data_IF_310887774552
#
_entry.id   IF_310887774552
#
_cell.length_a   1.000
_cell.length_b   1.000
_cell.length_c   1.000
_cell.angle_alpha   90.00
_cell.angle_beta   90.00
_cell.angle_gamma   90.00
#
_symmetry.space_group_name_H-M   'P 1'
#
loop_
_entity.id
_entity.type
_entity.pdbx_description
1 polymer ?
#
# COMPACT_ATOMS: atom_id res chain seq x y z
N UNK A 1 4.06 15.95 31.87
CA UNK A 1 4.60 16.00 30.41
C UNK A 1 6.14 16.63 30.84
N UNK A 2 6.90 15.71 29.90
CA UNK A 2 8.23 16.03 30.23
C UNK A 2 8.72 17.09 28.27
N UNK A 3 9.06 18.00 28.46
CA UNK A 3 9.86 18.47 27.40
C UNK A 3 10.86 17.80 26.94
N UNK A 4 11.31 18.61 25.70
CA UNK A 4 12.29 18.26 25.13
C UNK A 4 13.77 18.35 25.60
N UNK A 5 13.78 19.35 26.43
CA UNK A 5 14.94 19.48 27.61
C UNK A 5 15.47 18.54 28.86
N UNK A 6 14.11 17.90 29.35
CA UNK A 6 14.32 17.05 30.34
C UNK A 6 14.50 15.35 29.58
N UNK A 7 13.69 15.32 28.07
CA UNK A 7 13.84 14.01 27.90
C UNK A 7 13.75 14.25 26.28
N UNK A 8 15.29 12.88 26.27
CA UNK A 8 14.92 13.05 24.62
C UNK A 8 15.35 11.60 24.12
N UNK A 9 14.40 11.55 23.38
CA UNK A 9 14.34 10.21 22.45
C UNK A 9 14.80 10.20 21.25
N UNK A 10 15.53 8.84 21.35
CA UNK A 10 16.65 8.36 20.41
C UNK A 10 16.19 7.26 19.59
N UNK A 11 16.25 7.17 18.24
CA UNK A 11 16.71 5.70 18.07
C UNK A 11 17.45 4.61 18.59
N UNK A 12 17.19 3.40 18.75
CA UNK A 12 18.60 2.14 18.96
C UNK A 12 19.32 2.45 17.38
N UNK A 13 20.69 1.90 17.87
CA UNK A 13 21.60 2.12 16.41
C UNK A 13 20.82 0.84 15.36
N UNK A 14 20.28 0.03 15.85
CA UNK A 14 19.13 -1.42 15.33
C UNK A 14 17.87 -0.53 14.73
N UNK A 15 17.36 0.56 15.24
CA UNK A 15 16.00 1.10 14.67
C UNK A 15 14.76 0.02 15.02
N UNK A 16 14.24 -0.17 13.83
CA UNK A 16 13.14 -0.75 14.22
C UNK A 16 12.91 -2.19 13.47
N UNK A 17 13.04 -3.19 14.44
CA UNK A 17 13.13 -4.57 13.70
C UNK A 17 11.84 -4.62 13.16
N UNK A 18 11.64 -5.62 11.79
CA UNK A 18 10.43 -6.11 11.30
C UNK A 18 10.27 -7.68 11.56
N UNK A 19 9.51 -8.65 11.93
CA UNK A 19 9.66 -9.84 12.20
C UNK A 19 9.67 -10.36 10.68
N UNK A 20 10.47 -11.36 10.12
CA UNK A 20 10.53 -11.97 8.76
C UNK A 20 9.13 -12.72 8.67
N UNK A 21 8.37 -13.32 9.05
CA UNK A 21 7.27 -14.13 9.19
C UNK A 21 6.13 -13.27 8.46
N UNK A 22 5.91 -12.22 9.20
CA UNK A 22 4.91 -11.47 8.78
C UNK A 22 5.10 -10.89 7.64
N UNK A 23 3.32 -11.68 7.31
CA UNK A 23 2.87 -11.62 5.89
C UNK A 23 1.47 -10.65 6.12
N UNK A 24 0.98 -9.83 5.37
CA UNK A 24 -0.01 -9.24 5.50
C UNK A 24 -0.88 -9.78 3.79
N UNK A 25 -2.00 -9.97 3.54
CA UNK A 25 -3.03 -10.65 2.98
C UNK A 25 -3.20 -9.36 1.44
N UNK A 26 -2.51 -8.66 1.45
CA UNK A 26 -2.97 -7.26 0.61
C UNK A 26 -1.50 -6.54 0.70
N UNK A 27 -0.37 -6.38 1.24
CA UNK A 27 0.04 -5.56 1.09
C UNK A 27 1.77 -6.47 1.51
N UNK A 28 2.64 -6.16 0.78
CA UNK A 28 3.82 -6.24 1.22
C UNK A 28 4.48 -5.20 1.79
N UNK A 29 5.17 -4.87 3.13
CA UNK A 29 6.07 -4.03 3.58
C UNK A 29 7.40 -4.45 4.46
N UNK A 30 8.75 -3.84 4.03
CA UNK A 30 9.48 -4.63 4.60
C UNK A 30 10.33 -3.53 5.74
N UNK A 31 11.54 -3.32 5.94
CA UNK A 31 12.12 -2.31 6.77
C UNK A 31 11.17 -1.19 6.27
N UNK A 32 11.76 -0.14 7.30
CA UNK A 32 11.00 1.05 7.79
C UNK A 32 12.00 2.10 6.32
N UNK A 33 11.20 3.00 5.50
CA UNK A 33 11.77 3.49 4.89
C UNK A 33 12.61 4.53 5.11
N UNK A 34 12.21 5.38 6.36
CA UNK A 34 12.54 6.32 7.08
C UNK A 34 12.84 6.55 8.68
N UNK A 35 13.72 6.14 9.26
CA UNK A 35 13.41 6.51 11.00
C UNK A 35 13.52 8.26 10.91
N UNK A 36 12.78 8.74 11.51
CA UNK A 36 13.00 10.54 11.88
C UNK A 36 12.72 10.49 13.42
N UNK A 37 14.00 11.86 13.94
CA UNK A 37 14.02 12.27 15.15
C UNK A 37 13.70 13.76 15.58
N UNK A 38 12.42 13.86 16.01
CA UNK A 38 12.57 14.96 16.24
C UNK A 38 12.38 16.13 17.67
N UNK A 39 12.96 16.81 17.84
CA UNK A 39 13.25 17.76 19.43
C UNK A 39 12.16 18.99 19.72
N UNK A 40 11.89 19.17 18.38
CA UNK A 40 10.96 20.45 18.21
C UNK A 40 10.02 20.63 17.72
N UNK A 41 9.24 19.78 18.06
CA UNK A 41 7.53 19.61 17.96
C UNK A 41 6.67 20.68 18.41
N UNK A 42 6.51 21.81 18.18
CA UNK A 42 5.75 22.67 19.26
C UNK A 42 4.17 22.26 19.54
N UNK A 43 3.87 22.25 20.60
CA UNK A 43 2.65 22.03 21.39
C UNK A 43 2.10 22.91 22.02
N UNK A 44 0.67 22.99 22.24
CA UNK A 44 0.03 24.06 23.41
C UNK A 44 1.04 24.37 24.58
N UNK A 45 1.26 23.23 25.24
CA UNK A 45 2.49 23.13 26.74
C UNK A 45 4.19 22.99 26.90
N UNK A 46 4.54 23.73 25.12
CA UNK A 46 6.01 23.64 25.18
C UNK A 46 6.65 22.55 24.31
N UNK A 47 8.24 22.18 24.31
CA UNK A 47 8.60 21.30 22.70
C UNK A 47 8.61 20.36 23.25
N UNK A 48 8.22 18.71 22.54
CA UNK A 48 8.39 17.92 22.70
C UNK A 48 9.11 16.69 21.97
N UNK A 49 9.73 16.02 22.50
CA UNK A 49 10.80 14.89 21.75
C UNK A 49 9.86 14.12 21.17
N UNK A 50 10.09 13.75 19.81
CA UNK A 50 9.27 12.55 18.96
C UNK A 50 10.30 11.66 18.27
N UNK A 51 9.91 10.22 17.85
CA UNK A 51 10.12 9.47 17.38
C UNK A 51 9.29 9.30 16.47
N UNK A 52 9.55 9.15 15.31
CA UNK A 52 8.66 8.99 13.52
C UNK A 52 9.42 7.47 13.13
N UNK A 53 8.46 6.66 12.55
CA UNK A 53 9.05 5.48 11.63
C UNK A 53 8.34 5.48 10.13
N UNK A 54 8.52 5.52 9.26
CA UNK A 54 8.04 5.40 7.89
C UNK A 54 7.77 4.53 7.13
N UNK A 55 6.84 3.23 7.33
CA UNK A 55 6.59 2.22 6.08
C UNK A 55 5.91 2.62 5.26
N UNK A 56 6.52 1.82 3.76
CA UNK A 56 5.98 1.87 2.39
C UNK A 56 5.50 0.43 2.33
N UNK A 57 3.74 0.56 1.94
CA UNK A 57 3.39 -0.05 1.81
C UNK A 57 2.67 -0.78 0.18
N UNK A 58 3.30 -1.44 -0.19
CA UNK A 58 2.95 -2.30 -1.86
C UNK A 58 2.13 -3.38 -1.77
N UNK A 59 0.90 -2.73 -2.62
CA UNK A 59 -0.36 -3.53 -2.68
C UNK A 59 -0.22 -5.10 -3.55
N UNK A 60 -0.69 -5.80 -3.16
CA UNK A 60 -0.23 -7.15 -3.80
C UNK A 60 -1.69 -7.05 -4.91
N UNK A 61 -1.66 -6.99 -5.88
CA UNK A 61 -2.54 -7.15 -7.20
C UNK A 61 -2.72 -8.31 -7.67
N UNK A 62 -1.91 -9.60 -7.51
CA UNK A 62 -2.30 -10.44 -8.28
C UNK A 62 -3.55 -10.99 -8.10
N UNK A 63 -4.50 -11.34 -6.92
CA UNK A 63 -5.96 -11.79 -6.49
C UNK A 63 -6.92 -10.63 -7.16
N UNK A 64 -6.40 -9.50 -7.35
CA UNK A 64 -7.34 -9.01 -8.69
C UNK A 64 -7.23 -8.92 -9.84
N UNK A 65 -6.24 -9.02 -10.56
CA UNK A 65 -6.41 -10.01 -11.93
C UNK A 65 -6.72 -10.89 -12.42
N UNK A 66 -6.75 -11.86 -11.39
CA UNK A 66 -7.38 -13.05 -11.67
C UNK A 66 -9.03 -13.05 -11.33
N UNK A 67 -9.45 -12.58 -9.96
CA UNK A 67 -10.57 -12.48 -10.01
C UNK A 67 -11.59 -11.18 -10.36
N UNK A 68 -11.12 -10.37 -11.05
CA UNK A 68 -11.50 -9.25 -11.93
C UNK A 68 -10.85 -8.74 -13.26
N UNK A 69 -10.07 -8.36 -13.74
CA UNK A 69 -9.55 -7.87 -14.34
C UNK A 69 -9.56 -9.20 -15.59
N UNK A 70 -9.49 -10.41 -15.29
CA UNK A 70 -9.46 -11.52 -16.18
C UNK A 70 -10.69 -11.75 -16.57
N UNK A 71 -11.88 -11.79 -16.12
CA UNK A 71 -13.02 -11.81 -16.31
C UNK A 71 -13.62 -10.68 -16.88
N UNK A 72 -13.46 -9.62 -16.98
CA UNK A 72 -13.64 -8.56 -17.33
C UNK A 72 -13.20 -8.31 -19.08
N UNK A 73 -12.02 -8.59 -19.12
CA UNK A 73 -11.29 -8.53 -20.30
C UNK A 73 -11.84 -9.89 -21.07
N UNK A 74 -11.98 -10.52 -20.79
CA UNK A 74 -13.23 -11.77 -21.23
C UNK A 74 -14.28 -11.65 -22.13
N UNK A 75 -15.01 -10.92 -21.22
CA UNK A 75 -16.15 -10.12 -21.55
C UNK A 75 -15.65 -8.97 -22.90
N UNK A 76 -14.70 -8.15 -22.74
CA UNK A 76 -14.61 -7.32 -23.63
C UNK A 76 -14.05 -8.04 -25.08
N UNK A 77 -13.19 -8.85 -24.93
CA UNK A 77 -13.11 -10.04 -25.70
C UNK A 77 -14.08 -10.13 -26.69
N UNK A 78 -15.27 -11.21 -25.97
CA UNK A 78 -16.29 -11.88 -26.59
C UNK A 78 -17.20 -10.63 -26.80
N UNK A 79 -17.16 -9.55 -26.50
CA UNK A 79 -18.15 -8.57 -27.37
C UNK A 79 -17.57 -8.07 -28.64
N UNK A 80 -16.33 -8.08 -28.66
CA UNK A 80 -15.66 -7.98 -30.08
C UNK A 80 -16.06 -8.98 -31.05
N UNK A 81 -15.73 -10.26 -30.69
CA UNK A 81 -16.00 -11.60 -31.21
C UNK A 81 -17.89 -11.62 -32.12
N UNK A 82 -18.40 -11.18 -31.32
CA UNK A 82 -19.80 -10.66 -31.59
C UNK A 82 -19.95 -9.54 -32.50
N UNK A 83 -18.75 -9.29 -32.75
CA UNK A 83 -18.86 -8.15 -34.00
C UNK A 83 -18.58 -8.67 -35.34
N UNK A 84 -17.44 -9.74 -35.51
CA UNK A 84 -16.84 -10.70 -36.36
C UNK A 84 -18.14 -11.91 -36.81
N UNK A 85 -18.62 -12.52 -36.04
CA UNK A 85 -19.94 -13.17 -36.17
C UNK A 85 -21.10 -12.46 -36.98
N UNK A 86 -20.63 -11.89 -38.43
CA UNK A 86 -21.50 -11.14 -39.25
C UNK A 86 -22.85 -11.69 -39.20
N UNK A 87 -23.69 -10.72 -39.73
CA UNK A 87 -25.36 -10.25 -40.07
C UNK A 87 -25.47 -11.83 -41.25
N UNK A 88 -25.04 -13.02 -41.41
CA UNK A 88 -25.34 -14.13 -42.09
C UNK A 88 -26.39 -14.54 -41.26
N UNK A 89 -26.64 -14.74 -40.06
CA UNK A 89 -27.24 -15.38 -39.11
C UNK A 89 -28.99 -15.16 -39.08
N UNK A 90 -28.64 -14.07 -40.09
CA UNK A 90 -30.38 -13.59 -39.98
C UNK A 90 -31.05 -13.87 -41.08
N UNK A 91 -31.63 -14.83 -41.36
CA UNK A 91 -32.21 -15.78 -42.37
C UNK A 91 -33.11 -14.53 -42.94
N UNK A 92 -33.16 -14.00 -44.71
CA UNK A 92 -34.08 -13.67 -45.40
C UNK A 92 -34.59 -12.85 -45.30
N UNK A 93 -34.45 -11.61 -45.94
CA UNK A 93 -35.50 -10.66 -46.60
C UNK A 93 -35.71 -11.19 -47.55
#
# INVERSE_FOLDING_TARGET
SYNSQKLRLRWNDKGVTVNPELKLLQYNFGEPLLLEETNHVPEKNGNFSRLIAFFKFERQIGHHLIQTFAPSTLVVMLSWFSFWLGLDAIPGR
#
